data_IF_527768770144
#
_entry.id   IF_527768770144
#
_cell.length_a   1.000
_cell.length_b   1.000
_cell.length_c   1.000
_cell.angle_alpha   90.00
_cell.angle_beta   90.00
_cell.angle_gamma   90.00
#
_symmetry.space_group_name_H-M   'P 1'
#
loop_
_entity.id
_entity.type
_entity.pdbx_description
1 polymer ?
#
# COMPACT_ATOMS: atom_id res chain seq x y z
N UNK A 1 25.02 -39.75 -30.99
CA UNK A 1 24.00 -38.51 -31.83
C UNK A 1 23.49 -36.97 -31.09
N UNK A 2 24.39 -35.79 -31.69
CA UNK A 2 24.50 -34.89 -31.03
C UNK A 2 22.87 -34.43 -30.95
N UNK A 3 22.59 -33.86 -29.74
CA UNK A 3 21.35 -32.95 -29.52
C UNK A 3 21.46 -31.53 -30.01
N UNK A 4 21.24 -30.72 -31.11
CA UNK A 4 21.53 -29.40 -31.14
C UNK A 4 20.44 -28.70 -30.08
N UNK A 5 20.80 -28.21 -28.72
CA UNK A 5 20.45 -27.51 -28.09
C UNK A 5 20.29 -26.23 -28.51
N UNK A 6 19.24 -25.66 -29.49
CA UNK A 6 19.34 -24.43 -30.04
C UNK A 6 19.32 -23.64 -28.75
N UNK A 7 19.68 -22.54 -28.94
CA UNK A 7 19.93 -21.64 -27.64
C UNK A 7 18.95 -20.02 -28.18
N UNK A 8 17.69 -20.63 -27.46
CA UNK A 8 16.96 -19.57 -27.52
C UNK A 8 17.32 -18.15 -27.01
N UNK A 9 17.91 -17.71 -28.00
CA UNK A 9 18.65 -15.80 -28.04
C UNK A 9 17.27 -15.39 -27.57
N UNK A 10 16.88 -14.84 -26.31
CA UNK A 10 15.94 -13.80 -26.44
C UNK A 10 16.58 -12.51 -26.92
N UNK A 11 15.72 -11.86 -27.76
CA UNK A 11 16.21 -10.34 -28.09
C UNK A 11 16.02 -9.53 -26.72
N UNK A 12 17.22 -8.59 -26.32
CA UNK A 12 17.74 -7.95 -25.74
C UNK A 12 16.70 -6.51 -25.51
N UNK A 13 15.51 -6.36 -26.65
CA UNK A 13 14.18 -5.79 -26.70
C UNK A 13 13.51 -6.30 -25.95
N UNK A 14 12.78 -7.59 -26.00
CA UNK A 14 12.20 -8.10 -25.25
C UNK A 14 12.50 -8.02 -23.75
N UNK A 15 13.46 -8.62 -23.02
CA UNK A 15 14.23 -7.83 -21.77
C UNK A 15 13.72 -6.72 -21.43
N UNK A 16 14.53 -5.34 -21.62
CA UNK A 16 14.14 -4.02 -21.72
C UNK A 16 12.45 -4.00 -21.53
N UNK A 17 11.53 -4.19 -22.16
CA UNK A 17 10.30 -3.96 -22.47
C UNK A 17 9.58 -4.58 -21.21
N UNK A 18 10.13 -5.79 -21.01
CA UNK A 18 9.35 -6.57 -19.76
C UNK A 18 9.93 -5.61 -18.86
N UNK A 19 10.99 -5.31 -18.45
CA UNK A 19 11.46 -4.66 -17.33
C UNK A 19 10.56 -3.15 -16.99
N UNK A 20 10.52 -2.21 -18.53
CA UNK A 20 9.61 -1.33 -18.79
C UNK A 20 8.64 -1.39 -17.95
N UNK A 21 7.44 -2.14 -18.40
CA UNK A 21 6.12 -2.76 -17.96
C UNK A 21 6.43 -3.12 -16.44
N UNK A 22 7.29 -3.94 -16.08
CA UNK A 22 7.35 -3.90 -13.96
C UNK A 22 7.60 -3.11 -13.77
N UNK A 23 8.83 -1.98 -13.95
CA UNK A 23 8.40 -0.16 -13.52
C UNK A 23 7.53 0.56 -13.57
N UNK A 24 6.82 0.72 -14.43
CA UNK A 24 5.35 1.34 -14.63
C UNK A 24 4.45 0.71 -13.55
N UNK A 25 4.45 -0.60 -13.63
CA UNK A 25 3.45 -1.48 -12.89
C UNK A 25 3.47 -1.08 -11.24
N UNK A 26 4.94 -1.35 -11.24
CA UNK A 26 5.13 -1.14 -9.57
C UNK A 26 5.13 0.62 -9.05
N UNK A 27 5.59 1.62 -10.25
CA UNK A 27 5.21 2.96 -9.90
C UNK A 27 3.45 3.20 -9.78
N UNK A 28 2.93 2.37 -10.24
CA UNK A 28 1.07 2.92 -10.21
C UNK A 28 0.85 1.80 -9.06
N UNK A 29 1.36 0.80 -8.72
CA UNK A 29 1.30 0.49 -7.46
C UNK A 29 1.43 1.25 -6.22
N UNK A 30 2.17 1.53 -6.29
CA UNK A 30 2.70 2.94 -5.24
C UNK A 30 1.82 3.91 -5.30
N UNK A 31 1.55 4.70 -6.09
CA UNK A 31 0.78 6.01 -6.29
C UNK A 31 -0.71 5.33 -5.64
N UNK A 32 -1.51 4.65 -6.07
CA UNK A 32 -2.39 4.05 -5.61
C UNK A 32 -2.50 3.48 -4.32
N UNK A 33 -1.96 2.43 -3.68
CA UNK A 33 -1.70 2.37 -2.47
C UNK A 33 -1.63 3.53 -1.60
N UNK A 34 -0.33 4.58 -1.52
CA UNK A 34 -0.07 5.56 -1.34
C UNK A 34 -1.21 6.66 -1.28
N UNK A 35 -1.69 6.89 -2.46
CA UNK A 35 -3.30 7.87 -2.43
C UNK A 35 -4.14 7.02 -1.58
N UNK A 36 -4.51 5.84 -1.25
CA UNK A 36 -5.65 5.23 -0.39
C UNK A 36 -5.42 5.78 1.20
N UNK A 37 -4.04 5.37 1.27
CA UNK A 37 -3.27 5.57 2.83
C UNK A 37 -3.34 7.31 3.03
N UNK A 38 -3.26 8.07 2.13
CA UNK A 38 -3.01 9.59 2.13
C UNK A 38 -4.78 9.74 2.47
N UNK A 39 -5.48 9.54 1.70
CA UNK A 39 -7.01 9.79 1.57
C UNK A 39 -7.55 9.10 3.07
N UNK A 40 -7.28 7.66 3.67
CA UNK A 40 -7.43 8.08 4.68
C UNK A 40 -6.81 8.33 6.17
N UNK A 41 -5.22 8.77 6.10
CA UNK A 41 -5.18 9.46 6.70
C UNK A 41 -5.66 11.02 6.75
N UNK A 42 -5.99 11.69 5.73
CA UNK A 42 -6.51 13.12 5.96
C UNK A 42 -7.71 13.17 6.37
N UNK A 43 -8.74 11.51 6.23
CA UNK A 43 -9.95 11.95 6.59
C UNK A 43 -10.46 11.71 8.04
N UNK A 44 -9.26 10.65 8.87
CA UNK A 44 -8.76 10.69 10.14
C UNK A 44 -8.92 12.14 10.78
N UNK A 45 -7.41 12.93 10.47
CA UNK A 45 -7.45 14.11 10.65
C UNK A 45 -8.56 15.06 10.72
N UNK A 46 -9.39 15.60 9.70
CA UNK A 46 -10.71 15.94 9.33
C UNK A 46 -11.80 15.08 10.49
N UNK A 47 -11.73 14.26 10.68
CA UNK A 47 -12.99 13.74 11.37
C UNK A 47 -12.59 14.11 12.97
N UNK A 48 -11.19 14.07 13.61
CA UNK A 48 -10.37 13.85 14.83
C UNK A 48 -10.60 16.00 15.51
N UNK A 49 -10.12 16.39 14.18
CA UNK A 49 -10.60 18.22 14.18
C UNK A 49 -12.08 18.27 14.19
N UNK A 50 -12.93 17.94 13.67
CA UNK A 50 -14.16 18.59 13.92
C UNK A 50 -15.26 17.84 14.81
N UNK A 51 -14.52 16.47 15.47
CA UNK A 51 -15.90 15.63 16.32
C UNK A 51 -14.82 14.85 17.63
N UNK A 52 -13.43 15.21 17.62
CA UNK A 52 -12.70 14.59 18.42
C UNK A 52 -12.56 13.45 17.88
N UNK A 53 -11.44 12.40 19.22
CA UNK A 53 -11.42 11.21 18.87
C UNK A 53 -11.90 10.27 18.89
N UNK A 54 -13.11 10.37 20.08
CA UNK A 54 -13.89 9.40 20.32
C UNK A 54 -14.98 9.14 19.09
N UNK A 55 -14.98 9.89 18.43
CA UNK A 55 -16.01 9.55 16.72
C UNK A 55 -15.53 8.68 16.25
N UNK A 56 -13.98 8.25 16.58
CA UNK A 56 -12.97 7.09 16.03
C UNK A 56 -13.58 5.79 16.16
N UNK A 57 -14.59 5.15 15.02
CA UNK A 57 -14.56 3.83 15.27
C UNK A 57 -13.84 2.61 15.49
N UNK A 58 -12.98 2.93 15.33
CA UNK A 58 -12.03 1.93 15.74
C UNK A 58 -10.81 1.96 17.25
N UNK A 59 -11.37 0.65 17.90
CA UNK A 59 -10.96 1.15 19.38
C UNK A 59 -9.22 1.15 19.28
N UNK A 60 -8.79 0.21 18.28
CA UNK A 60 -7.19 0.26 19.01
C UNK A 60 -6.60 1.38 18.16
N UNK A 61 -7.41 2.20 17.89
CA UNK A 61 -6.64 4.06 16.96
C UNK A 61 -7.03 4.63 18.10
N UNK A 62 -8.58 4.75 19.19
CA UNK A 62 -8.35 5.40 19.96
C UNK A 62 -7.34 4.88 21.31
N UNK A 63 -7.36 4.02 21.15
CA UNK A 63 -6.14 3.50 22.32
C UNK A 63 -4.58 3.74 22.08
N UNK A 64 -3.94 3.77 20.44
CA UNK A 64 -3.27 4.39 20.27
C UNK A 64 -2.88 5.63 20.01
N UNK A 65 -3.66 6.59 20.24
CA UNK A 65 -3.98 7.41 20.53
C UNK A 65 -4.03 8.42 21.42
N UNK A 66 -5.06 7.80 22.23
CA UNK A 66 -4.23 8.03 23.94
C UNK A 66 -2.97 7.68 24.68
N UNK A 67 -2.55 6.56 23.80
CA UNK A 67 -1.27 5.97 24.31
C UNK A 67 0.21 6.99 23.88
N UNK A 68 0.16 7.35 22.79
CA UNK A 68 0.84 7.90 21.78
C UNK A 68 0.86 9.85 21.38
N UNK A 69 -0.64 9.99 21.62
CA UNK A 69 -0.84 11.38 21.02
C UNK A 69 -1.20 10.87 19.51
N UNK A 70 -2.17 11.77 18.98
CA UNK A 70 -2.11 12.55 17.55
C UNK A 70 -0.69 11.82 17.00
N UNK A 71 0.54 12.96 17.42
CA UNK A 71 1.74 12.56 16.76
C UNK A 71 2.55 11.32 16.37
N UNK A 72 2.01 10.52 17.53
CA UNK A 72 2.83 9.19 17.57
C UNK A 72 1.86 8.42 16.87
N UNK A 73 0.52 8.58 16.67
CA UNK A 73 -0.57 7.42 16.13
C UNK A 73 -0.45 8.16 14.16
N UNK A 74 0.23 9.15 13.84
CA UNK A 74 0.29 9.86 12.62
C UNK A 74 1.52 8.64 12.29
N UNK A 75 2.55 8.72 12.84
CA UNK A 75 4.07 7.84 12.92
C UNK A 75 3.59 6.32 12.63
N UNK A 76 2.98 6.28 13.16
CA UNK A 76 2.36 4.80 13.01
C UNK A 76 1.88 4.17 11.55
N UNK A 77 0.83 5.15 11.71
CA UNK A 77 0.16 5.13 9.97
C UNK A 77 1.37 5.15 9.27
N UNK A 78 1.88 6.18 9.47
CA UNK A 78 3.06 6.64 8.14
C UNK A 78 4.57 5.11 7.92
N UNK A 79 4.37 4.65 9.08
CA UNK A 79 5.51 3.64 9.49
C UNK A 79 4.16 2.06 8.83
N UNK A 80 3.16 2.38 8.99
CA UNK A 80 2.44 1.43 8.38
C UNK A 80 2.26 1.04 6.23
N UNK A 81 2.16 2.26 5.95
CA UNK A 81 1.94 2.46 4.28
C UNK A 81 3.23 2.18 4.10
N UNK A 82 4.82 2.90 4.63
CA UNK A 82 6.24 2.31 4.39
C UNK A 82 6.42 1.03 4.52
N UNK A 83 5.78 0.29 5.39
CA UNK A 83 6.11 -1.00 5.28
C UNK A 83 5.36 -1.83 4.63
N UNK A 84 3.88 -1.69 4.18
CA UNK A 84 2.92 -2.24 3.30
C UNK A 84 3.66 -2.34 1.64
N UNK A 85 4.60 -1.03 1.65
CA UNK A 85 4.94 -0.59 -0.30
C UNK A 85 6.19 -1.80 0.18
N UNK A 86 6.81 -1.49 1.12
CA UNK A 86 7.99 -2.30 0.76
C UNK A 86 8.28 -3.67 1.20
N UNK A 87 7.25 -4.66 1.83
CA UNK A 87 6.16 -5.62 1.91
C UNK A 87 6.20 -6.14 -0.25
N UNK A 88 5.26 -5.25 -0.67
CA UNK A 88 4.82 -4.98 -2.06
C UNK A 88 6.36 -5.11 -3.07
N UNK A 89 6.99 -4.30 -2.65
CA UNK A 89 8.04 -3.96 -3.73
C UNK A 89 9.26 -5.46 -3.29
N UNK A 90 9.17 -5.93 -2.34
CA UNK A 90 10.29 -6.86 -2.37
C UNK A 90 9.62 -8.05 -2.35
N UNK A 91 8.26 -8.78 -2.45
CA UNK A 91 7.84 -9.96 -2.66
C UNK A 91 7.23 -10.05 -3.98
N UNK A 92 6.78 -8.55 -5.04
CA UNK A 92 6.72 -8.80 -6.48
C UNK A 92 7.72 -9.63 -7.33
N UNK A 93 9.21 -9.51 -7.10
CA UNK A 93 10.05 -10.66 -8.47
C UNK A 93 9.91 -11.95 -8.26
N UNK A 94 9.38 -12.39 -6.65
CA UNK A 94 9.53 -14.15 -6.26
C UNK A 94 8.10 -14.28 -6.13
N UNK A 95 7.10 -13.36 -6.03
CA UNK A 95 5.63 -14.05 -5.65
C UNK A 95 4.40 -13.06 -6.30
N UNK A 96 4.26 -12.66 -7.66
CA UNK A 96 3.52 -11.57 -8.25
C UNK A 96 2.20 -11.94 -7.45
N UNK A 97 1.48 -12.69 -7.60
CA UNK A 97 0.24 -12.73 -7.38
C UNK A 97 0.27 -12.48 -5.87
N UNK A 98 1.06 -12.82 -4.69
CA UNK A 98 0.70 -12.74 -3.46
C UNK A 98 1.34 -11.14 -3.54
N UNK A 99 1.98 -10.60 -3.74
CA UNK A 99 2.14 -8.97 -3.87
C UNK A 99 0.89 -8.48 -4.54
N UNK A 100 0.63 -8.56 -5.48
CA UNK A 100 -1.08 -8.03 -5.74
C UNK A 100 -2.15 -8.37 -4.78
N UNK A 101 -2.19 -9.83 -4.49
CA UNK A 101 -3.10 -9.99 -3.14
C UNK A 101 -2.81 -8.94 -1.73
N UNK A 102 -1.86 -8.68 -1.65
CA UNK A 102 -1.35 -8.03 -0.27
C UNK A 102 -1.60 -6.11 -0.86
N UNK A 103 -1.33 -6.05 -2.24
CA UNK A 103 -1.64 -4.49 -2.69
C UNK A 103 -3.21 -4.29 -2.39
N UNK A 104 -4.02 -5.17 -3.16
CA UNK A 104 -5.27 -4.91 -3.64
C UNK A 104 -6.18 -5.14 -1.54
N UNK A 105 -5.72 -5.94 -0.77
CA UNK A 105 -5.88 -5.78 0.24
C UNK A 105 -5.98 -4.29 1.20
N UNK A 106 -4.43 -3.79 0.68
CA UNK A 106 -3.50 -2.55 1.69
C UNK A 106 -4.81 -1.49 0.87
N UNK A 107 -4.67 -1.34 -0.36
CA UNK A 107 -6.00 -0.33 -1.17
C UNK A 107 -7.27 -0.18 -0.34
N UNK A 108 -7.66 -1.65 -0.38
CA UNK A 108 -9.20 -1.80 0.29
C UNK A 108 -9.23 -1.46 1.70
N UNK A 109 -7.71 -1.55 2.93
CA UNK A 109 -7.59 -1.03 3.71
C UNK A 109 -7.75 0.17 3.72
N UNK A 110 -6.99 0.84 3.08
CA UNK A 110 -6.77 2.39 2.77
C UNK A 110 -8.49 3.28 2.56
N UNK A 111 -9.03 2.51 2.12
CA UNK A 111 -10.33 3.05 1.42
C UNK A 111 -11.35 3.25 2.57
N UNK A 112 -11.57 1.77 3.60
CA UNK A 112 -12.14 1.40 4.10
C UNK A 112 -12.19 2.13 5.37
N UNK A 113 -10.72 2.69 5.80
CA UNK A 113 -10.76 3.75 7.11
C UNK A 113 -11.01 4.81 6.39
N UNK A 114 -10.64 5.05 5.15
CA UNK A 114 -10.98 6.63 4.78
C UNK A 114 -12.69 6.95 4.56
N UNK A 115 -12.82 5.80 4.46
CA UNK A 115 -14.90 5.73 4.54
C UNK A 115 -15.12 6.00 5.67
N UNK A 116 -14.61 5.06 6.94
CA UNK A 116 -15.21 4.93 8.00
C UNK A 116 -15.13 6.44 8.33
N UNK A 117 -13.97 7.34 8.55
CA UNK A 117 -13.89 8.38 9.24
C UNK A 117 -14.73 9.32 8.38
N UNK A 118 -15.03 9.30 7.45
CA UNK A 118 -15.88 10.28 6.63
C UNK A 118 -17.75 9.92 6.99
N UNK A 119 -18.07 8.82 7.27
CA UNK A 119 -19.03 8.42 7.69
C UNK A 119 -18.93 8.73 9.42
N UNK A 120 -18.01 9.04 10.09
CA UNK A 120 -17.90 9.25 11.30
C UNK A 120 -18.02 10.81 11.29
N UNK A 121 -18.14 11.30 10.07
CA UNK A 121 -18.01 13.19 10.01
C UNK A 121 -19.86 12.95 9.73
#
# INVERSE_FOLDING_TARGET
MPRDTAEIRIPSTVLVAASTIGLLMSMTAFLILGSAHFFDYASFLVMTSRHGLMAEYNPLVVALAQLLGLPGLTLVKVASVVLLTAVVIIISPQRPKLAASVLVIGVCAGLVGGLSNVTST
#
